data_IF_482478519729
#
_entry.id   IF_482478519729
#
_cell.length_a   1.000
_cell.length_b   1.000
_cell.length_c   1.000
_cell.angle_alpha   90.00
_cell.angle_beta   90.00
_cell.angle_gamma   90.00
#
_symmetry.space_group_name_H-M   'P 1'
#
loop_
_entity.id
_entity.type
_entity.pdbx_description
1 polymer ?
#
# COMPACT_ATOMS: atom_id res chain seq x y z
N UNK A 1 23.98 14.97 -1.99
CA UNK A 1 22.51 15.45 -1.88
C UNK A 1 22.60 16.72 -1.95
N UNK A 2 21.58 17.74 -2.92
CA UNK A 2 21.16 18.67 -2.83
C UNK A 2 21.00 19.25 -1.45
N UNK A 3 21.32 20.19 -1.36
CA UNK A 3 21.57 20.87 0.40
C UNK A 3 20.99 22.26 0.14
N UNK A 4 20.80 22.79 -1.14
CA UNK A 4 20.08 24.28 -1.37
C UNK A 4 18.90 24.08 -2.10
N UNK A 5 18.57 23.26 -2.48
CA UNK A 5 16.99 23.47 -3.51
C UNK A 5 16.05 21.72 -3.21
N UNK A 6 15.02 22.09 -3.11
CA UNK A 6 13.75 21.08 -3.32
C UNK A 6 13.84 19.97 -4.46
N UNK A 7 14.19 18.75 -4.06
CA UNK A 7 14.40 18.04 -6.21
C UNK A 7 12.84 18.16 -6.39
N UNK A 8 12.50 18.19 -7.88
CA UNK A 8 12.06 17.97 -8.38
C UNK A 8 10.65 16.71 -8.30
N UNK A 9 9.71 16.34 -8.35
CA UNK A 9 8.81 15.03 -8.40
C UNK A 9 8.69 14.83 -9.63
N UNK A 10 8.70 13.79 -10.27
CA UNK A 10 8.80 13.14 -10.97
C UNK A 10 7.02 13.19 -11.29
N UNK A 11 6.25 13.48 -12.36
CA UNK A 11 4.98 13.28 -12.83
C UNK A 11 5.34 11.67 -12.94
N UNK A 12 3.99 11.13 -12.58
CA UNK A 12 3.65 10.10 -13.40
C UNK A 12 3.14 9.90 -13.83
N UNK A 13 3.08 9.34 -15.40
CA UNK A 13 1.73 9.78 -16.36
C UNK A 13 0.68 8.39 -16.13
N UNK A 14 -0.85 8.46 -15.97
CA UNK A 14 -1.79 7.78 -15.93
C UNK A 14 -1.30 6.24 -16.69
N UNK A 15 -1.95 5.37 -16.40
CA UNK A 15 -1.98 4.36 -16.70
C UNK A 15 -2.99 4.47 -18.29
N UNK A 16 -2.30 3.31 -18.87
CA UNK A 16 -2.86 4.03 -20.87
C UNK A 16 -4.07 3.14 -20.86
N UNK A 17 -4.78 1.67 -19.45
CA UNK A 17 -5.47 0.67 -20.03
C UNK A 17 -6.63 1.19 -19.32
N UNK A 18 -6.49 2.05 -18.18
CA UNK A 18 -7.41 2.14 -16.80
C UNK A 18 -7.25 4.03 -16.39
N UNK A 19 -6.49 4.82 -17.36
CA UNK A 19 -6.35 6.45 -17.27
C UNK A 19 -5.93 6.57 -15.57
N UNK A 20 -5.72 5.46 -14.75
CA UNK A 20 -5.40 6.11 -13.33
C UNK A 20 -4.30 6.34 -13.10
N UNK A 21 -3.98 7.24 -12.29
CA UNK A 21 -2.30 7.39 -11.95
C UNK A 21 -2.16 6.60 -10.48
N UNK A 22 -3.16 6.07 -9.85
CA UNK A 22 -3.06 5.13 -8.71
C UNK A 22 -2.48 3.93 -9.67
N UNK A 23 -2.55 3.35 -10.62
CA UNK A 23 -3.37 2.34 -11.24
C UNK A 23 -1.10 2.38 -11.33
N UNK A 24 -0.64 3.39 -11.97
CA UNK A 24 0.42 3.02 -12.72
C UNK A 24 1.03 3.53 -11.41
N UNK A 25 1.21 3.98 -9.89
CA UNK A 25 1.79 4.32 -9.14
C UNK A 25 1.92 2.60 -8.54
N UNK A 26 1.03 1.69 -8.82
CA UNK A 26 1.02 0.65 -7.93
C UNK A 26 1.68 -0.36 -9.22
N UNK A 27 1.93 -0.31 -10.35
CA UNK A 27 3.03 -0.69 -11.16
C UNK A 27 3.74 -0.79 -10.86
N UNK A 28 4.10 0.39 -10.62
CA UNK A 28 5.83 0.73 -10.08
C UNK A 28 5.92 0.20 -8.89
N UNK A 29 4.96 -0.02 -8.33
CA UNK A 29 5.24 -0.34 -6.53
C UNK A 29 5.70 -2.05 -6.76
N UNK A 30 4.67 -2.98 -7.96
CA UNK A 30 4.89 -4.16 -8.24
C UNK A 30 6.43 -4.50 -8.65
N UNK A 31 6.57 -3.81 -9.80
CA UNK A 31 7.88 -4.12 -10.35
C UNK A 31 9.40 -4.12 -9.50
N UNK A 32 9.96 -5.40 -9.68
CA UNK A 32 11.19 -5.46 -9.35
C UNK A 32 12.23 -5.54 -10.68
N UNK A 33 13.31 -5.21 -10.30
CA UNK A 33 14.45 -4.92 -11.21
C UNK A 33 14.37 -4.60 -11.91
N UNK A 34 13.70 -3.79 -12.54
CA UNK A 34 12.96 -2.62 -13.86
C UNK A 34 12.27 -3.51 -14.66
N UNK A 35 11.47 -4.91 -14.21
CA UNK A 35 10.68 -5.27 -15.14
C UNK A 35 9.04 -5.01 -15.38
N UNK A 36 8.54 -3.67 -15.53
CA UNK A 36 7.80 -2.90 -16.01
C UNK A 36 6.54 -3.87 -16.46
N UNK A 37 6.82 -4.60 -17.82
CA UNK A 37 5.59 -5.00 -18.84
C UNK A 37 5.32 -6.46 -18.33
N UNK A 38 6.10 -7.03 -16.76
CA UNK A 38 5.66 -8.24 -16.33
C UNK A 38 5.15 -7.47 -15.37
N UNK A 39 5.33 -6.48 -14.16
CA UNK A 39 4.11 -5.90 -13.52
C UNK A 39 3.16 -5.46 -13.87
N UNK A 40 2.68 -4.68 -15.14
CA UNK A 40 1.47 -4.57 -16.05
C UNK A 40 1.13 -5.72 -16.50
N UNK A 41 1.60 -7.03 -16.77
CA UNK A 41 0.83 -8.22 -16.84
C UNK A 41 0.13 -8.63 -15.66
N UNK A 42 1.05 -8.64 -14.90
CA UNK A 42 0.15 -9.74 -13.30
C UNK A 42 -0.76 -8.67 -13.20
N UNK A 43 -0.59 -7.12 -12.91
CA UNK A 43 -1.52 -6.31 -12.33
C UNK A 43 -2.88 -6.21 -13.48
N UNK A 44 -2.51 -6.19 -14.35
CA UNK A 44 -4.34 -6.45 -16.11
C UNK A 44 -4.54 -8.19 -15.81
N UNK A 45 -3.65 -9.02 -15.31
CA UNK A 45 -4.44 -10.11 -15.28
C UNK A 45 -5.03 -10.56 -13.90
N UNK A 46 -4.41 -10.13 -13.05
CA UNK A 46 -5.51 -9.71 -11.99
C UNK A 46 -6.35 -9.04 -11.98
N UNK A 47 -7.02 -7.66 -12.52
CA UNK A 47 -8.12 -7.47 -13.09
C UNK A 47 -8.62 -8.10 -13.67
N UNK A 48 -8.50 -8.63 -14.61
CA UNK A 48 -9.60 -9.34 -15.24
C UNK A 48 -9.81 -10.98 -14.62
N UNK A 49 -9.23 -11.33 -14.04
CA UNK A 49 -9.14 -12.45 -12.72
C UNK A 49 -10.52 -11.94 -11.49
N UNK A 50 -10.80 -10.72 -11.29
CA UNK A 50 -11.19 -9.83 -10.05
C UNK A 50 -12.83 -9.90 -11.21
N UNK A 51 -12.82 -9.33 -12.14
CA UNK A 51 -13.69 -9.10 -13.54
C UNK A 51 -14.65 -10.52 -13.58
N UNK A 52 -13.57 -11.47 -13.91
CA UNK A 52 -14.22 -13.14 -14.08
C UNK A 52 -15.29 -13.51 -12.73
N UNK A 53 -14.97 -12.97 -11.76
CA UNK A 53 -15.28 -14.34 -10.18
C UNK A 53 -16.50 -13.34 -9.90
N UNK A 54 -16.33 -11.88 -9.88
CA UNK A 54 -17.38 -11.01 -8.92
C UNK A 54 -18.20 -10.35 -9.73
N UNK A 55 -17.58 -10.16 -11.32
CA UNK A 55 -18.68 -9.26 -12.08
C UNK A 55 -18.38 -7.55 -11.76
N UNK A 56 -17.59 -7.32 -10.74
CA UNK A 56 -17.47 -5.66 -10.30
C UNK A 56 -16.32 -5.38 -11.10
N UNK A 57 -16.36 -3.67 -11.06
CA UNK A 57 -15.65 -3.17 -11.98
C UNK A 57 -14.00 -2.92 -11.09
N UNK A 58 -13.09 -3.83 -11.69
CA UNK A 58 -11.55 -4.17 -11.20
C UNK A 58 -11.39 -2.75 -10.55
N UNK A 59 -11.55 -1.76 -11.30
CA UNK A 59 -10.92 -0.45 -10.68
C UNK A 59 -11.62 0.00 -9.76
N UNK A 60 -12.98 -0.16 -8.90
CA UNK A 60 -13.54 0.01 -8.33
C UNK A 60 -13.25 -0.86 -6.90
N UNK A 61 -12.70 -1.83 -7.28
CA UNK A 61 -12.43 -2.80 -5.83
C UNK A 61 -11.08 -2.63 -6.03
N UNK A 62 -10.00 -1.94 -6.65
CA UNK A 62 -8.65 -1.60 -6.56
C UNK A 62 -8.60 -0.81 -5.75
N UNK A 63 -9.69 0.71 -6.27
CA UNK A 63 -9.96 1.86 -5.48
C UNK A 63 -10.24 1.41 -3.70
N UNK A 64 -11.38 0.63 -3.58
CA UNK A 64 -11.38 0.26 -2.35
C UNK A 64 -10.70 -0.24 -1.61
N UNK A 65 -10.14 -1.51 -1.86
CA UNK A 65 -8.94 -1.83 -1.39
C UNK A 65 -7.23 -1.29 -0.93
N UNK A 66 -7.52 -0.20 -2.42
CA UNK A 66 -6.61 0.73 -1.22
C UNK A 66 -7.22 1.78 -0.24
N UNK A 67 -8.02 2.15 -0.43
CA UNK A 67 -8.99 3.29 1.19
C UNK A 67 -8.96 2.07 2.01
N UNK A 68 -9.56 1.31 2.58
CA UNK A 68 -9.27 0.12 3.45
C UNK A 68 -8.03 0.12 3.75
N UNK A 69 -7.22 0.15 2.98
CA UNK A 69 -5.67 -0.37 3.59
C UNK A 69 -5.00 0.63 3.97
N UNK A 70 -4.96 1.97 3.71
CA UNK A 70 -4.81 3.20 4.24
C UNK A 70 -4.93 3.13 5.74
N UNK A 71 -3.04 3.66 6.37
CA UNK A 71 -3.21 3.87 7.89
C UNK A 71 -3.49 5.40 7.95
N UNK A 72 -3.47 5.38 8.92
CA UNK A 72 -4.48 6.88 9.78
C UNK A 72 -2.97 7.36 10.46
N UNK A 73 -2.38 6.75 10.92
CA UNK A 73 -1.05 6.45 12.13
C UNK A 73 0.32 5.54 12.13
N UNK A 74 0.93 5.92 12.20
CA UNK A 74 2.18 4.64 11.88
C UNK A 74 2.86 4.75 13.54
N UNK A 75 3.59 4.26 13.82
CA UNK A 75 4.69 4.21 14.84
C UNK A 75 6.17 4.16 14.49
N UNK A 76 6.79 5.54 15.00
CA UNK A 76 8.05 5.90 14.74
C UNK A 76 8.78 5.63 16.01
N UNK A 77 10.02 5.24 16.20
CA UNK A 77 11.10 4.96 17.13
C UNK A 77 11.03 6.53 17.01
N UNK A 78 11.88 6.96 18.65
CA UNK A 78 12.56 8.09 19.21
C UNK A 78 13.53 7.71 20.22
N UNK A 79 14.53 8.78 20.31
CA UNK A 79 15.54 8.47 21.39
C UNK A 79 15.10 9.63 21.74
N UNK A 80 14.75 9.39 23.04
CA UNK A 80 14.46 10.52 24.31
C UNK A 80 15.22 10.16 25.63
N UNK A 81 16.54 10.67 25.90
CA UNK A 81 16.89 10.51 27.25
C UNK A 81 17.78 9.14 26.92
N UNK A 82 18.46 8.62 26.37
CA UNK A 82 18.98 7.48 25.97
C UNK A 82 18.19 6.18 25.75
N UNK A 83 16.89 6.45 25.98
CA UNK A 83 16.00 5.28 25.73
C UNK A 83 15.06 5.35 24.23
N UNK A 84 14.90 4.37 23.48
CA UNK A 84 14.31 4.46 22.56
C UNK A 84 12.60 3.90 22.16
N UNK A 85 11.79 5.01 22.47
CA UNK A 85 9.99 5.23 22.33
C UNK A 85 9.72 4.78 21.31
N UNK A 86 8.54 4.38 21.53
CA UNK A 86 7.74 4.23 19.82
C UNK A 86 6.81 5.15 19.81
N UNK A 87 7.06 6.28 18.88
CA UNK A 87 5.87 7.09 19.07
C UNK A 87 4.99 7.26 17.97
N UNK A 88 3.47 7.31 18.66
CA UNK A 88 2.44 7.48 17.08
C UNK A 88 2.38 8.70 16.55
N UNK A 89 2.61 8.68 14.99
CA UNK A 89 2.26 9.74 14.38
C UNK A 89 1.45 9.25 13.74
N UNK A 90 0.57 10.75 13.60
CA UNK A 90 -0.28 10.64 11.80
C UNK A 90 0.54 10.41 10.45
N UNK A 91 0.07 9.97 9.39
CA UNK A 91 0.54 10.03 8.83
C UNK A 91 -0.19 10.95 7.44
N UNK A 92 1.19 11.37 6.90
CA UNK A 92 0.77 12.26 5.63
C UNK A 92 -0.18 11.32 4.04
N UNK A 93 -1.23 11.91 3.84
CA UNK A 93 -1.90 11.20 2.44
C UNK A 93 -1.23 10.70 1.61
N UNK A 94 -0.16 11.06 0.81
CA UNK A 94 0.86 10.66 -0.40
C UNK A 94 1.47 9.17 0.43
N UNK A 95 1.78 9.19 1.67
CA UNK A 95 3.03 8.30 2.98
C UNK A 95 1.58 7.45 3.02
N UNK A 96 0.03 7.48 3.26
CA UNK A 96 -0.82 6.82 3.52
C UNK A 96 -0.81 5.95 1.95
N UNK A 97 -1.13 6.47 1.16
CA UNK A 97 -1.35 5.50 -0.08
C UNK A 97 -0.04 4.79 -0.66
N UNK A 98 1.15 5.13 -0.04
CA UNK A 98 2.08 4.27 -0.95
C UNK A 98 2.40 3.05 0.16
N UNK A 99 1.71 3.12 1.37
CA UNK A 99 2.10 2.54 2.69
C UNK A 99 0.72 1.44 2.37
N UNK A 100 -0.28 1.54 2.03
CA UNK A 100 -1.20 0.81 1.47
C UNK A 100 -0.98 -0.30 0.16
N UNK A 101 -0.34 0.49 -0.96
CA UNK A 101 0.17 -0.32 -1.86
C UNK A 101 1.43 -1.22 -1.25
N UNK A 102 2.18 -0.73 -0.90
CA UNK A 102 3.28 -2.07 -0.25
C UNK A 102 2.53 -2.81 0.36
N UNK A 103 2.02 -2.84 1.37
CA UNK A 103 1.20 -3.27 2.51
C UNK A 103 0.37 -4.78 1.17
N UNK A 104 -0.36 -4.34 0.21
CA UNK A 104 -1.41 -5.25 -0.85
C UNK A 104 -0.07 -5.77 -1.50
N UNK A 105 0.91 -5.12 -2.04
CA UNK A 105 1.94 -6.37 -2.41
C UNK A 105 2.53 -7.29 -1.60
N UNK A 106 3.11 -6.88 -0.43
CA UNK A 106 3.40 -8.03 0.26
C UNK A 106 2.53 -8.66 0.85
N UNK A 107 1.58 -8.39 1.34
CA UNK A 107 0.33 -9.46 1.61
C UNK A 107 -0.22 -10.37 0.54
N UNK A 108 0.24 -9.71 -0.63
CA UNK A 108 -0.15 -10.62 -1.69
C UNK A 108 0.65 -11.96 -2.28
N UNK A 109 2.48 -11.39 -1.90
CA UNK A 109 3.46 -12.50 -1.91
C UNK A 109 3.37 -13.26 -0.98
N UNK A 110 3.04 -13.00 0.15
CA UNK A 110 2.86 -14.14 1.11
C UNK A 110 1.82 -15.41 0.66
N UNK A 111 0.48 -15.11 -0.24
CA UNK A 111 -0.55 -15.97 -0.55
C UNK A 111 0.31 -17.42 -0.90
N UNK A 112 -0.23 -18.33 -0.51
CA UNK A 112 -0.40 -19.65 -1.12
C UNK A 112 -0.58 -19.59 -3.10
N UNK A 113 -1.35 -18.97 -3.50
CA UNK A 113 -1.62 -19.42 -4.99
C UNK A 113 -0.96 -19.10 -5.55
N UNK A 114 -0.89 -20.39 -6.69
CA UNK A 114 0.64 -20.27 -7.94
C UNK A 114 1.05 -19.32 -8.73
N UNK A 115 0.36 -18.70 -8.89
CA UNK A 115 0.96 -17.37 -9.70
C UNK A 115 0.77 -15.71 -8.94
N UNK A 116 1.36 -15.04 -9.17
CA UNK A 116 1.27 -13.53 -8.18
C UNK A 116 0.06 -13.24 -8.91
N UNK A 117 -0.19 -12.91 -10.05
CA UNK A 117 -1.75 -12.86 -10.85
C UNK A 117 -2.91 -13.02 -9.77
N UNK A 118 -3.09 -14.42 -9.61
CA UNK A 118 -3.83 -15.06 -8.73
C UNK A 118 -3.71 -14.72 -7.08
N UNK A 119 -2.63 -14.40 -6.57
CA UNK A 119 -2.60 -14.22 -5.35
C UNK A 119 -2.70 -12.11 -4.99
N UNK A 120 -2.31 -11.62 -6.00
CA UNK A 120 -3.21 -10.11 -6.58
C UNK A 120 -4.43 -10.05 -6.30
N UNK A 121 -5.52 -10.91 -7.14
CA UNK A 121 -6.54 -11.08 -7.28
C UNK A 121 -7.50 -10.77 -5.99
N UNK A 122 -6.37 -12.32 -5.16
CA UNK A 122 -7.59 -12.60 -3.92
C UNK A 122 -7.27 -11.53 -2.64
N UNK A 123 -5.77 -11.00 -2.52
CA UNK A 123 -5.29 -9.81 -2.06
C UNK A 123 -6.67 -9.29 -1.80
N UNK A 124 -6.66 -8.12 -3.62
CA UNK A 124 -7.28 -7.16 -3.94
C UNK A 124 -9.10 -7.30 -3.59
N UNK A 125 -9.32 -8.55 -3.69
CA UNK A 125 -10.86 -8.58 -3.60
C UNK A 125 -11.07 -9.05 -1.89
N UNK A 126 -10.12 -9.01 -1.09
CA UNK A 126 -10.11 -9.50 0.21
C UNK A 126 -10.29 -7.85 0.78
N UNK A 127 -9.13 -7.47 0.81
CA UNK A 127 -9.10 -5.73 0.93
C UNK A 127 -10.49 -5.04 0.53
N UNK A 128 -10.89 -4.97 -0.28
CA UNK A 128 -11.92 -4.23 -0.67
C UNK A 128 -12.71 -4.67 0.48
N UNK A 129 -13.19 -6.13 0.50
CA UNK A 129 -14.09 -6.47 1.76
C UNK A 129 -13.42 -6.22 3.06
N UNK A 130 -12.79 -5.66 3.42
CA UNK A 130 -12.20 -5.13 4.59
C UNK A 130 -11.38 -6.81 5.44
N UNK A 131 -11.05 -7.50 4.76
CA UNK A 131 -10.14 -8.68 4.90
C UNK A 131 -9.19 -9.01 4.30
N UNK A 132 -8.13 -9.67 4.59
CA UNK A 132 -6.58 -9.68 4.08
C UNK A 132 -5.78 -9.81 4.85
N UNK A 133 -4.19 -10.20 4.10
CA UNK A 133 -3.09 -9.61 5.46
C UNK A 133 -2.95 -8.20 5.02
N UNK A 134 -3.21 -7.33 4.11
CA UNK A 134 -3.10 -5.54 4.00
C UNK A 134 -3.82 -4.80 5.23
N UNK A 135 -4.94 -5.39 5.37
CA UNK A 135 -5.90 -5.15 6.64
C UNK A 135 -5.65 -5.53 7.76
N UNK A 136 -4.90 -6.61 8.00
CA UNK A 136 -4.59 -7.25 9.00
C UNK A 136 -2.99 -6.68 9.70
N UNK A 137 -2.20 -6.07 8.78
CA UNK A 137 -1.04 -5.47 8.59
C UNK A 137 -1.74 -3.57 9.44
N UNK A 138 -2.55 -3.42 8.62
CA UNK A 138 -3.58 -1.76 9.05
C UNK A 138 -3.59 -1.62 10.29
N UNK A 139 -4.76 -2.78 10.84
CA UNK A 139 -4.77 -3.20 12.31
C UNK A 139 -3.58 -3.39 13.33
N UNK A 140 -2.58 -3.89 13.07
CA UNK A 140 -1.87 -4.06 13.88
C UNK A 140 -1.00 -2.86 14.08
N UNK A 141 -0.61 -1.96 12.70
CA UNK A 141 -0.27 -0.98 13.29
C UNK A 141 -0.78 0.00 14.02
N UNK A 142 -1.92 0.38 13.69
CA UNK A 142 -3.05 1.14 14.95
C UNK A 142 -3.43 0.73 15.59
N UNK A 143 -2.73 -0.98 16.58
CA UNK A 143 -2.84 -1.33 17.69
C UNK A 143 -1.91 -0.42 18.55
N UNK A 144 -0.75 -0.99 17.43
CA UNK A 144 0.62 -0.27 18.24
C UNK A 144 0.67 0.98 18.67
N UNK A 145 -0.06 1.94 17.64
CA UNK A 145 -0.04 3.15 17.44
C UNK A 145 -1.32 3.08 18.93
N UNK A 146 -1.88 2.83 19.41
CA UNK A 146 -2.92 3.06 20.33
C UNK A 146 -2.40 2.56 21.66
N UNK A 147 -1.50 1.74 21.96
CA UNK A 147 -0.83 0.81 22.67
C UNK A 147 0.57 1.89 23.32
N UNK A 148 0.89 2.58 22.55
CA UNK A 148 1.97 3.70 22.74
C UNK A 148 1.62 5.16 22.82
N UNK A 149 0.40 5.37 23.11
CA UNK A 149 -0.26 6.62 22.76
C UNK A 149 0.42 7.31 24.08
N UNK A 150 0.62 6.75 25.16
CA UNK A 150 1.00 8.01 26.13
C UNK A 150 2.19 8.24 25.76
N UNK A 151 2.69 7.79 24.65
CA UNK A 151 4.01 8.75 24.21
C UNK A 151 3.97 9.62 23.19
N UNK A 152 2.74 10.03 22.73
CA UNK A 152 2.35 10.80 21.48
C UNK A 152 2.94 12.30 21.75
N UNK A 153 3.33 12.67 23.32
CA UNK A 153 3.66 14.30 23.48
C UNK A 153 5.10 14.33 22.92
N UNK A 154 6.18 13.11 23.03
CA UNK A 154 7.62 13.20 22.32
C UNK A 154 7.51 13.02 20.49
N UNK A 155 6.30 13.54 20.13
CA UNK A 155 5.89 14.46 18.61
C UNK A 155 6.59 15.76 18.49
N UNK A 156 7.80 15.68 17.91
CA UNK A 156 8.85 17.13 17.62
C UNK A 156 8.56 16.71 15.87
#
# INVERSE_FOLDING_TARGET
MPRRREIPKREILPDPKYGSSDVAKFVNVLMTAGKKSVAERILYGAFESIAKKGGKDPLEVFTQALSNSRPMVEVKSRRVGGANFQVPVEVRPVRRTALAMRWIREAAQTRGEKSMTQRLAGELAEAAEGRGGAMKKREEVHRMAEANKAFSHFRF
#
